data_IF_248048178682
#
_entry.id   IF_248048178682
#
_cell.length_a   1.000
_cell.length_b   1.000
_cell.length_c   1.000
_cell.angle_alpha   90.00
_cell.angle_beta   90.00
_cell.angle_gamma   90.00
#
_symmetry.space_group_name_H-M   'P 1'
#
loop_
_entity.id
_entity.type
_entity.pdbx_description
1 polymer ?
#
# COMPACT_ATOMS: atom_id res chain seq x y z
N UNK A 1 38.95 15.27 -19.23
CA UNK A 1 39.05 15.34 -18.31
C UNK A 1 37.77 15.53 -17.18
N UNK A 2 37.09 14.65 -17.07
CA UNK A 2 35.99 14.70 -15.88
C UNK A 2 36.02 14.29 -14.51
N UNK A 3 36.11 15.31 -13.90
CA UNK A 3 36.00 14.84 -12.70
C UNK A 3 35.22 13.82 -12.28
N UNK A 4 35.68 12.73 -11.53
CA UNK A 4 34.73 12.29 -10.43
C UNK A 4 34.16 12.53 -9.95
N UNK A 5 32.66 12.95 -10.27
CA UNK A 5 31.61 13.71 -9.50
C UNK A 5 31.03 12.38 -8.63
N UNK A 6 30.88 12.69 -6.86
CA UNK A 6 30.41 11.61 -5.96
C UNK A 6 29.04 11.63 -5.96
N UNK A 7 28.22 10.54 -5.89
CA UNK A 7 26.58 10.89 -6.09
C UNK A 7 25.87 11.76 -4.88
N UNK A 8 27.24 11.74 -3.40
CA UNK A 8 26.56 12.44 -2.99
C UNK A 8 26.64 14.41 -3.52
N UNK A 9 27.93 14.36 -4.33
CA UNK A 9 27.74 15.58 -5.10
C UNK A 9 26.61 16.00 -5.92
N UNK A 10 26.61 15.06 -6.42
CA UNK A 10 25.23 15.25 -7.42
C UNK A 10 24.05 15.19 -6.56
N UNK A 11 23.57 14.45 -5.58
CA UNK A 11 22.29 14.95 -4.68
C UNK A 11 22.46 15.99 -4.00
N UNK A 12 23.23 16.78 -3.09
CA UNK A 12 24.03 17.87 -2.80
C UNK A 12 23.37 19.29 -3.72
N UNK A 13 24.33 19.02 -4.99
CA UNK A 13 23.86 20.08 -6.28
C UNK A 13 22.68 20.30 -6.09
N UNK A 14 21.68 18.79 -6.53
CA UNK A 14 20.27 19.23 -6.62
C UNK A 14 18.98 19.51 -5.44
N UNK A 15 19.48 19.40 -4.18
CA UNK A 15 18.94 20.10 -3.10
C UNK A 15 19.24 21.49 -2.90
N UNK A 16 20.69 22.22 -3.77
CA UNK A 16 20.80 23.87 -3.84
C UNK A 16 19.92 24.08 -5.03
N UNK A 17 20.16 23.50 -5.71
CA UNK A 17 19.21 24.00 -6.90
C UNK A 17 17.75 24.47 -6.94
N UNK A 18 17.18 23.33 -5.99
CA UNK A 18 15.46 23.23 -6.09
C UNK A 18 15.37 24.58 -5.12
N UNK A 19 15.78 25.01 -4.19
CA UNK A 19 15.61 26.68 -3.55
C UNK A 19 15.78 27.75 -4.28
N UNK A 20 16.45 27.62 -5.42
CA UNK A 20 17.00 28.83 -6.04
C UNK A 20 16.12 28.77 -7.48
N UNK A 21 15.32 27.49 -7.86
CA UNK A 21 14.74 27.10 -9.43
C UNK A 21 13.37 27.87 -8.55
N UNK A 22 12.68 27.67 -7.31
CA UNK A 22 11.45 27.76 -6.30
C UNK A 22 11.37 29.29 -6.54
N UNK A 23 12.40 29.96 -5.77
CA UNK A 23 12.46 31.55 -5.90
C UNK A 23 12.62 32.44 -7.00
N UNK A 24 13.39 31.79 -7.39
CA UNK A 24 13.52 32.64 -9.04
C UNK A 24 12.70 32.50 -10.38
N UNK A 25 12.27 30.86 -10.95
CA UNK A 25 12.04 30.18 -11.79
C UNK A 25 12.79 31.08 -12.62
N UNK A 26 11.69 30.55 -14.20
CA UNK A 26 12.19 30.85 -15.48
C UNK A 26 10.87 32.00 -15.71
N UNK A 27 11.23 33.13 -16.55
CA UNK A 27 10.31 33.40 -17.56
C UNK A 27 10.41 33.46 -18.52
N UNK A 28 9.24 33.41 -19.61
CA UNK A 28 9.31 33.25 -20.86
C UNK A 28 10.29 33.48 -21.70
N UNK A 29 10.51 34.55 -21.64
CA UNK A 29 11.94 34.96 -23.06
C UNK A 29 13.18 34.47 -22.45
N UNK A 30 13.65 33.69 -20.88
CA UNK A 30 14.56 33.06 -20.72
C UNK A 30 14.45 31.79 -21.06
N UNK A 31 12.86 30.87 -21.08
CA UNK A 31 12.44 29.75 -21.80
C UNK A 31 13.88 29.77 -23.04
N UNK A 32 12.88 30.43 -23.57
CA UNK A 32 12.96 31.06 -25.36
C UNK A 32 14.94 31.16 -25.36
N UNK A 33 15.18 31.56 -24.96
CA UNK A 33 17.00 32.11 -25.07
C UNK A 33 17.53 30.74 -24.80
N UNK A 34 16.63 29.78 -24.43
CA UNK A 34 17.25 28.61 -23.83
C UNK A 34 16.95 27.38 -25.41
N UNK A 35 16.65 28.26 -26.19
CA UNK A 35 16.34 27.43 -27.12
C UNK A 35 15.00 26.39 -27.34
N UNK A 36 14.15 26.58 -26.11
CA UNK A 36 12.85 25.85 -26.06
C UNK A 36 11.81 26.25 -27.24
N UNK A 37 11.09 25.11 -28.50
CA UNK A 37 10.69 25.39 -28.91
C UNK A 37 9.26 26.12 -28.34
N UNK A 38 8.41 27.26 -29.39
CA UNK A 38 7.56 28.21 -29.04
C UNK A 38 5.98 27.44 -28.36
N UNK A 39 5.96 26.32 -29.00
CA UNK A 39 4.95 25.48 -28.14
C UNK A 39 4.98 24.72 -27.04
N UNK A 40 6.23 24.65 -26.43
CA UNK A 40 6.83 24.10 -24.83
C UNK A 40 6.83 25.41 -23.79
N UNK A 41 6.95 26.36 -24.61
CA UNK A 41 7.46 27.83 -23.69
C UNK A 41 6.26 28.28 -22.49
N UNK A 42 4.90 27.87 -22.87
CA UNK A 42 4.29 28.08 -21.69
C UNK A 42 4.30 26.64 -20.62
N UNK A 43 4.36 25.42 -21.24
CA UNK A 43 5.11 24.88 -20.13
C UNK A 43 5.76 24.78 -19.45
N UNK A 44 6.91 24.97 -20.15
CA UNK A 44 8.47 25.06 -19.53
C UNK A 44 8.26 26.83 -18.69
N UNK A 45 7.40 27.39 -18.52
CA UNK A 45 7.42 28.87 -17.54
C UNK A 45 7.31 28.34 -16.13
N UNK A 46 8.33 28.72 -15.27
CA UNK A 46 8.20 28.77 -14.03
C UNK A 46 8.24 30.04 -13.10
N UNK A 47 6.97 30.59 -12.60
CA UNK A 47 6.88 31.61 -12.22
C UNK A 47 7.74 32.06 -10.84
N UNK A 48 8.92 31.18 -10.18
CA UNK A 48 8.72 31.19 -8.87
C UNK A 48 8.26 31.94 -7.75
N UNK A 49 8.60 32.84 -6.87
CA UNK A 49 8.10 33.04 -5.96
C UNK A 49 7.17 32.28 -4.70
N UNK A 50 7.68 30.45 -5.07
CA UNK A 50 7.36 30.27 -3.72
C UNK A 50 8.15 29.83 -2.77
N UNK A 51 7.52 30.15 -1.47
CA UNK A 51 8.59 30.03 -0.35
C UNK A 51 9.22 28.87 0.13
N UNK A 52 9.72 28.45 0.41
CA UNK A 52 10.91 27.37 0.49
C UNK A 52 11.68 27.12 1.45
N UNK A 53 12.06 26.48 3.12
CA UNK A 53 13.09 26.54 3.78
C UNK A 53 13.36 25.24 3.52
N UNK A 54 15.23 25.16 3.45
CA UNK A 54 15.96 23.88 3.17
C UNK A 54 17.01 23.93 4.25
N UNK A 55 16.88 23.23 5.17
CA UNK A 55 17.68 22.72 6.34
C UNK A 55 18.68 21.16 5.56
N UNK A 56 20.18 22.40 6.19
CA UNK A 56 21.14 21.31 5.66
C UNK A 56 21.74 20.98 7.30
N UNK A 57 21.93 20.00 7.87
CA UNK A 57 22.41 19.39 8.81
C UNK A 57 23.37 18.24 8.51
N UNK A 58 24.62 18.66 8.91
CA UNK A 58 25.77 17.61 8.86
C UNK A 58 25.75 16.43 9.41
N UNK A 59 25.31 16.26 10.20
CA UNK A 59 24.87 14.80 11.08
C UNK A 59 23.43 14.84 11.44
N UNK A 60 22.49 13.82 11.36
CA UNK A 60 21.43 13.60 12.50
C UNK A 60 21.97 13.26 13.77
N UNK A 61 21.71 14.11 14.63
CA UNK A 61 22.33 14.24 16.36
C UNK A 61 21.61 15.15 17.16
N UNK A 62 21.13 14.66 18.16
CA UNK A 62 20.22 15.03 19.19
C UNK A 62 20.61 16.83 19.53
N UNK A 63 21.92 17.14 19.22
CA UNK A 63 22.03 18.41 19.26
C UNK A 63 21.42 19.02 17.81
N UNK A 64 21.49 18.21 16.81
CA UNK A 64 20.95 19.23 15.68
C UNK A 64 19.38 19.12 15.59
N UNK A 65 18.51 18.19 16.22
CA UNK A 65 17.22 18.13 16.27
C UNK A 65 16.86 18.87 17.62
N UNK A 66 17.84 19.36 18.40
CA UNK A 66 17.31 20.42 19.44
C UNK A 66 17.13 22.27 19.02
N UNK A 67 18.39 22.04 17.65
CA UNK A 67 19.03 23.47 17.01
C UNK A 67 17.34 23.35 16.29
N UNK A 68 16.53 22.59 15.60
CA UNK A 68 15.38 22.99 14.83
C UNK A 68 14.47 23.01 15.68
N UNK A 69 14.11 22.35 16.97
CA UNK A 69 12.79 22.80 18.22
C UNK A 69 13.99 24.30 18.56
N UNK A 70 14.73 25.05 18.66
CA UNK A 70 15.37 26.42 19.01
C UNK A 70 14.78 26.75 18.09
N UNK A 71 15.04 26.44 16.34
CA UNK A 71 14.28 27.30 15.46
C UNK A 71 13.06 27.50 15.31
N UNK A 72 12.52 26.67 15.68
CA UNK A 72 10.82 26.94 15.49
C UNK A 72 10.65 27.81 16.83
N UNK A 73 11.20 27.90 18.27
CA UNK A 73 10.89 28.59 18.97
C UNK A 73 11.45 29.92 18.46
N UNK A 74 12.04 30.68 17.75
CA UNK A 74 13.13 31.82 17.66
C UNK A 74 11.95 31.89 15.97
N UNK A 75 11.00 31.20 15.61
CA UNK A 75 10.49 32.03 14.58
C UNK A 75 9.04 32.25 15.28
N UNK A 76 8.25 31.40 16.74
CA UNK A 76 7.48 32.03 17.77
C UNK A 76 8.15 33.37 17.88
N UNK A 77 9.09 33.56 18.43
CA UNK A 77 10.15 34.57 19.04
C UNK A 77 10.00 35.78 17.75
N UNK A 78 10.26 36.03 16.98
CA UNK A 78 9.83 36.52 15.70
C UNK A 78 8.42 37.46 15.29
N UNK A 79 7.43 36.07 15.14
CA UNK A 79 6.33 36.07 15.33
C UNK A 79 5.34 36.98 16.19
N UNK A 80 5.88 36.98 17.62
CA UNK A 80 5.78 37.69 18.50
C UNK A 80 6.40 39.10 18.49
N UNK A 81 7.39 39.42 18.47
CA UNK A 81 8.24 40.15 18.83
C UNK A 81 8.61 41.61 17.23
N UNK A 82 8.61 41.01 16.46
CA UNK A 82 8.70 41.28 15.06
C UNK A 82 7.37 41.81 14.37
N UNK A 83 6.10 40.91 14.45
CA UNK A 83 5.26 40.67 13.72
C UNK A 83 4.22 40.72 14.39
N UNK A 84 4.63 41.39 16.05
CA UNK A 84 3.09 41.78 17.28
C UNK A 84 2.12 40.63 17.25
N UNK A 85 3.05 39.40 16.43
CA UNK A 85 1.42 38.18 16.73
C UNK A 85 2.16 37.45 18.04
N UNK A 86 1.43 38.33 19.56
CA UNK A 86 1.45 37.54 20.58
C UNK A 86 1.29 36.02 20.74
N UNK A 87 2.34 35.06 20.56
CA UNK A 87 2.60 33.85 20.45
C UNK A 87 2.31 33.22 22.05
N UNK A 88 1.81 34.08 22.82
CA UNK A 88 1.76 33.85 24.76
C UNK A 88 0.50 34.93 24.90
N UNK A 89 -0.18 35.90 23.94
CA UNK A 89 -1.45 36.31 24.28
C UNK A 89 -2.28 35.49 25.31
N UNK A 90 -2.16 35.76 26.66
CA UNK A 90 -3.17 34.94 27.92
C UNK A 90 -4.37 35.40 27.16
N UNK A 91 -4.71 36.71 27.07
CA UNK A 91 -6.06 36.85 26.26
C UNK A 91 -6.59 36.62 25.28
N UNK A 92 -5.79 36.16 23.97
CA UNK A 92 -6.06 35.67 23.14
C UNK A 92 -6.37 33.81 23.08
N UNK A 93 -5.53 32.98 24.33
CA UNK A 93 -5.56 31.52 24.66
C UNK A 93 -6.81 31.73 25.68
N UNK A 94 -7.42 32.63 26.29
CA UNK A 94 -8.38 32.85 27.82
C UNK A 94 -9.45 33.16 26.77
N UNK A 95 -9.58 34.43 26.12
CA UNK A 95 -10.66 34.14 25.08
C UNK A 95 -11.11 32.99 24.18
N UNK A 96 -10.20 32.46 23.72
CA UNK A 96 -9.90 31.09 22.97
C UNK A 96 -10.66 30.04 24.31
N UNK A 97 -10.14 30.03 24.93
CA UNK A 97 -10.90 29.00 25.74
C UNK A 97 -12.48 29.12 26.16
N UNK A 98 -12.89 30.54 26.65
CA UNK A 98 -13.97 31.15 26.87
C UNK A 98 -14.92 30.47 25.43
N UNK A 99 -14.36 31.03 23.98
CA UNK A 99 -15.26 30.25 22.85
C UNK A 99 -14.61 29.09 22.30
N UNK A 100 -14.25 28.25 22.79
CA UNK A 100 -14.22 27.42 23.22
C UNK A 100 -14.88 26.75 23.88
N UNK A 101 -15.68 27.13 25.00
CA UNK A 101 -16.57 26.51 25.48
C UNK A 101 -17.90 26.96 24.89
N UNK A 102 -18.19 27.58 24.06
CA UNK A 102 -19.70 27.62 22.89
C UNK A 102 -19.20 26.79 21.84
N UNK A 103 -17.94 26.04 21.39
CA UNK A 103 -17.70 25.59 20.56
C UNK A 103 -18.34 24.18 21.10
N UNK A 104 -17.62 23.77 22.32
CA UNK A 104 -17.35 22.20 22.76
C UNK A 104 -19.34 22.49 23.04
N UNK A 105 -19.95 23.20 23.56
CA UNK A 105 -21.51 23.18 23.62
C UNK A 105 -21.94 22.60 22.45
N UNK A 106 -21.59 23.83 21.29
CA UNK A 106 -22.33 23.17 20.23
C UNK A 106 -22.08 21.81 19.62
N UNK A 107 -20.88 21.39 19.73
CA UNK A 107 -20.52 19.76 19.40
C UNK A 107 -20.83 18.79 20.58
N UNK A 108 -21.03 19.11 21.52
CA UNK A 108 -21.69 18.09 22.87
C UNK A 108 -23.31 17.79 21.62
N UNK A 109 -24.01 19.64 22.01
CA UNK A 109 -25.58 19.08 21.57
C UNK A 109 -25.85 18.54 20.11
N UNK A 110 -25.03 18.90 19.27
CA UNK A 110 -24.99 18.92 17.66
C UNK A 110 -24.89 17.19 17.54
N UNK A 111 -23.88 16.24 18.32
CA UNK A 111 -23.99 15.03 18.79
C UNK A 111 -25.35 14.25 18.70
N UNK A 112 -25.91 15.02 19.57
CA UNK A 112 -27.32 14.29 20.00
C UNK A 112 -28.61 15.16 19.10
N UNK A 113 -28.52 14.74 18.26
CA UNK A 113 -29.26 16.33 17.28
C UNK A 113 -30.00 17.51 17.78
N UNK A 114 -28.91 18.19 18.26
CA UNK A 114 -29.52 19.76 18.72
C UNK A 114 -28.65 20.38 18.03
N UNK A 115 -28.93 21.91 18.97
CA UNK A 115 -27.50 22.69 18.63
C UNK A 115 -27.20 23.81 17.49
N UNK A 116 -27.73 24.82 17.57
CA UNK A 116 -27.47 26.12 16.75
C UNK A 116 -26.51 26.55 16.40
N UNK A 117 -25.61 26.55 15.41
CA UNK A 117 -24.69 26.80 14.43
C UNK A 117 -24.62 28.33 14.47
N UNK A 118 -25.65 29.43 14.52
CA UNK A 118 -25.87 30.42 14.49
C UNK A 118 -24.77 31.11 15.17
N UNK A 119 -24.34 32.63 14.41
CA UNK A 119 -22.92 33.08 15.38
C UNK A 119 -21.95 32.15 15.37
N UNK A 120 -21.33 31.55 14.76
CA UNK A 120 -20.04 31.34 14.81
C UNK A 120 -19.46 31.34 13.18
N UNK A 121 -18.01 31.95 12.85
CA UNK A 121 -17.83 32.20 11.41
C UNK A 121 -17.97 30.88 10.54
N UNK A 122 -18.07 31.45 8.90
CA UNK A 122 -18.49 30.60 8.36
C UNK A 122 -17.45 29.49 8.14
N UNK A 123 -15.99 29.87 8.36
CA UNK A 123 -14.58 28.91 8.50
C UNK A 123 -15.23 27.98 9.42
N UNK A 124 -15.27 28.33 11.17
CA UNK A 124 -15.63 27.71 11.89
C UNK A 124 -16.63 26.57 11.69
N UNK A 125 -17.62 26.87 11.09
CA UNK A 125 -18.65 26.35 10.99
C UNK A 125 -18.81 24.88 10.12
N UNK A 126 -17.50 25.28 9.03
CA UNK A 126 -17.64 24.21 8.26
C UNK A 126 -16.44 22.91 8.37
N UNK A 127 -15.57 24.16 9.74
CA UNK A 127 -14.79 22.91 10.45
C UNK A 127 -15.61 21.91 11.18
N UNK A 128 -16.66 22.30 11.85
CA UNK A 128 -16.96 21.72 12.81
C UNK A 128 -18.50 20.80 12.55
N UNK A 129 -18.90 20.92 11.21
CA UNK A 129 -19.30 19.86 10.24
C UNK A 129 -18.41 19.01 9.91
N UNK A 130 -17.05 19.30 9.64
CA UNK A 130 -16.56 18.27 9.13
C UNK A 130 -16.29 17.14 10.68
N UNK A 131 -15.90 17.63 11.91
CA UNK A 131 -15.77 16.97 12.99
C UNK A 131 -16.47 16.52 13.60
N UNK A 132 -18.16 16.83 13.16
CA UNK A 132 -19.41 15.81 13.28
C UNK A 132 -20.11 14.63 12.39
N UNK A 133 -19.02 15.08 11.43
CA UNK A 133 -18.72 13.70 10.19
C UNK A 133 -18.37 12.72 10.69
N UNK A 134 -17.23 13.25 11.83
CA UNK A 134 -16.64 11.87 12.05
C UNK A 134 -16.92 11.39 13.82
N UNK A 135 -17.64 10.07 13.56
CA UNK A 135 -17.70 9.94 15.32
C UNK A 135 -16.68 9.75 15.91
N UNK A 136 -16.41 10.46 17.15
CA UNK A 136 -14.86 10.12 17.88
C UNK A 136 -16.22 9.27 19.22
N UNK A 137 -15.59 7.72 19.31
CA UNK A 137 -15.78 7.79 20.88
C UNK A 137 -14.59 7.20 21.76
N UNK A 138 -14.44 7.65 22.66
CA UNK A 138 -13.72 7.31 23.66
C UNK A 138 -13.28 6.35 23.65
N UNK A 139 -12.08 6.18 24.50
CA UNK A 139 -11.12 4.76 24.70
C UNK A 139 -11.72 4.29 26.21
N UNK A 140 -12.58 2.96 25.65
CA UNK A 140 -13.00 2.43 26.85
C UNK A 140 -13.09 0.57 26.80
N UNK A 141 -12.20 -0.20 27.46
CA UNK A 141 -11.72 -1.28 27.18
C UNK A 141 -13.27 -2.15 27.61
N UNK A 142 -13.88 -2.64 26.61
CA UNK A 142 -15.62 -3.16 26.68
C UNK A 142 -15.54 -3.28 25.59
N UNK A 143 -16.06 -4.39 24.66
CA UNK A 143 -16.75 -5.05 23.49
C UNK A 143 -16.76 -3.98 22.51
N UNK A 144 -15.61 -3.79 21.49
CA UNK A 144 -15.99 -3.72 19.95
C UNK A 144 -16.61 -3.94 18.95
N UNK A 145 -17.65 -3.06 18.96
CA UNK A 145 -18.69 -3.67 18.03
C UNK A 145 -18.67 -3.17 16.71
N UNK A 146 -19.06 -3.78 15.75
CA UNK A 146 -19.45 -3.21 14.09
C UNK A 146 -20.23 -2.15 14.05
N UNK A 147 -20.05 -0.98 14.47
CA UNK A 147 -20.75 0.14 14.36
C UNK A 147 -21.56 0.73 12.94
N UNK A 148 -20.52 0.29 11.82
CA UNK A 148 -20.53 0.65 10.53
C UNK A 148 -19.87 -0.11 9.67
N UNK A 149 -20.47 -0.59 8.43
CA UNK A 149 -19.57 -1.22 7.20
C UNK A 149 -19.92 -0.59 6.05
N UNK A 150 -18.46 -0.54 5.20
CA UNK A 150 -18.72 -0.13 3.97
C UNK A 150 -17.81 -0.53 2.60
N UNK A 151 -18.22 -0.98 1.72
CA UNK A 151 -17.25 -1.05 0.46
C UNK A 151 -16.90 -0.45 -0.34
N UNK A 152 -15.76 -0.18 -0.92
CA UNK A 152 -15.79 0.68 -2.65
C UNK A 152 -15.04 -0.08 -3.42
N UNK A 153 -14.95 0.13 -4.87
CA UNK A 153 -14.21 -0.67 -5.49
C UNK A 153 -12.77 0.18 -5.62
N UNK A 154 -11.55 -0.28 -5.46
CA UNK A 154 -10.09 0.46 -5.58
C UNK A 154 -9.43 -0.53 -6.96
N UNK A 155 -8.62 0.10 -6.94
CA UNK A 155 -7.39 -0.65 -8.58
C UNK A 155 -6.49 -1.59 -7.76
N UNK A 156 -6.00 -2.79 -8.16
CA UNK A 156 -4.85 -3.42 -7.90
C UNK A 156 -3.62 -3.18 -8.80
N UNK A 157 -2.60 -3.77 -8.41
CA UNK A 157 -1.46 -3.48 -8.69
C UNK A 157 -1.62 -4.02 -10.65
N UNK A 158 -2.05 -4.74 -11.04
CA UNK A 158 -2.53 -4.71 -12.26
C UNK A 158 -3.15 -3.32 -13.00
N UNK A 159 -3.92 -2.92 -12.47
CA UNK A 159 -5.20 -1.65 -12.54
C UNK A 159 -6.45 -2.84 -12.77
N UNK A 160 -6.64 -3.90 -12.64
CA UNK A 160 -7.63 -4.74 -12.59
C UNK A 160 -8.39 -3.96 -10.77
N UNK A 161 -9.83 -4.00 -11.01
CA UNK A 161 -10.42 -3.45 -9.76
C UNK A 161 -10.92 -4.82 -9.05
N UNK A 162 -10.48 -4.24 -7.35
CA UNK A 162 -10.89 -5.22 -6.60
C UNK A 162 -11.96 -4.23 -5.23
N UNK A 163 -11.83 -5.08 -4.24
CA UNK A 163 -13.06 -4.79 -3.45
C UNK A 163 -12.35 -4.42 -2.11
N UNK A 164 -12.54 -3.49 -1.46
CA UNK A 164 -11.77 -2.61 -0.26
C UNK A 164 -12.81 -2.38 0.59
N UNK A 165 -12.87 -2.74 1.95
CA UNK A 165 -13.75 -2.45 3.04
C UNK A 165 -13.14 -1.99 4.32
N UNK A 166 -14.13 -1.05 4.30
CA UNK A 166 -13.81 0.12 5.99
C UNK A 166 -15.42 -0.16 6.69
N UNK A 167 -14.75 -0.65 8.35
CA UNK A 167 -15.06 -1.36 9.27
C UNK A 167 -14.54 -0.04 10.35
N UNK A 168 -15.81 0.19 10.56
CA UNK A 168 -15.84 1.40 11.76
C UNK A 168 -16.07 0.25 13.28
N UNK A 169 -15.63 0.57 14.37
CA UNK A 169 -16.10 0.50 15.44
C UNK A 169 -16.50 1.64 16.16
N UNK A 170 -16.77 1.74 17.59
CA UNK A 170 -17.47 3.33 18.18
C UNK A 170 -16.74 3.76 18.17
N UNK A 171 -14.83 3.09 18.13
CA UNK A 171 -14.11 4.31 18.13
C UNK A 171 -12.64 4.74 17.37
N UNK A 172 -13.16 3.24 16.55
CA UNK A 172 -11.88 3.46 14.90
C UNK A 172 -12.30 2.99 13.95
N UNK A 173 -11.53 3.19 12.92
CA UNK A 173 -12.11 2.62 11.29
C UNK A 173 -10.70 1.67 11.16
N UNK A 174 -11.21 0.74 10.44
CA UNK A 174 -10.25 -0.99 10.31
C UNK A 174 -10.33 -1.23 8.67
N UNK A 175 -9.30 -1.33 8.17
CA UNK A 175 -9.18 -1.19 6.08
C UNK A 175 -8.78 -2.52 5.90
N UNK A 176 -8.78 -3.16 5.17
CA UNK A 176 -9.11 -4.11 4.41
C UNK A 176 -9.33 -4.18 3.02
N UNK A 177 -8.55 -4.17 2.25
CA UNK A 177 -8.18 -4.72 0.36
C UNK A 177 -7.98 -5.98 0.18
N UNK A 178 -8.48 -6.60 -0.72
CA UNK A 178 -8.30 -8.14 -1.24
C UNK A 178 -7.26 -7.86 -2.64
N UNK A 179 -6.50 -8.98 -2.55
CA UNK A 179 -6.17 -9.59 -3.72
C UNK A 179 -6.73 -9.67 -4.90
N UNK A 180 -6.51 -9.55 -6.07
CA UNK A 180 -7.09 -10.42 -7.41
C UNK A 180 -7.00 -11.86 -7.51
N UNK A 181 -7.18 -12.66 -8.12
CA UNK A 181 -6.76 -13.98 -8.20
C UNK A 181 -6.97 -13.99 -9.40
N UNK A 182 -6.05 -14.47 -9.98
CA UNK A 182 -6.03 -14.97 -11.88
C UNK A 182 -6.69 -16.66 -11.53
N UNK A 183 -6.14 -17.55 -11.23
CA UNK A 183 -6.75 -19.22 -10.86
C UNK A 183 -8.47 -19.43 -10.95
N UNK A 184 -8.97 -19.70 -11.70
CA UNK A 184 -10.40 -20.41 -11.61
C UNK A 184 -10.62 -21.50 -11.69
N UNK A 185 -9.79 -22.12 -10.46
CA UNK A 185 -10.08 -23.09 -9.94
C UNK A 185 -11.09 -24.06 -9.84
N UNK A 186 -11.25 -24.97 -9.99
CA UNK A 186 -12.97 -25.62 -9.77
C UNK A 186 -12.63 -26.26 -8.08
N UNK A 187 -11.98 -25.92 -7.22
CA UNK A 187 -12.00 -26.13 -5.85
C UNK A 187 -11.70 -24.80 -5.15
N UNK A 188 -11.37 -23.81 -5.89
CA UNK A 188 -11.41 -23.06 -5.31
C UNK A 188 -12.39 -21.82 -5.24
N UNK A 189 -12.57 -20.54 -3.66
CA UNK A 189 -13.44 -19.84 -3.48
C UNK A 189 -13.21 -18.78 -4.74
N UNK A 190 -14.69 -18.68 -5.58
CA UNK A 190 -15.03 -18.04 -6.57
C UNK A 190 -15.38 -16.63 -5.96
N UNK A 191 -13.93 -15.79 -6.48
CA UNK A 191 -14.15 -14.20 -7.06
C UNK A 191 -15.33 -13.66 -7.45
N UNK A 192 -16.06 -13.06 -7.18
CA UNK A 192 -16.99 -12.32 -8.02
C UNK A 192 -17.05 -11.21 -8.87
N UNK A 193 -17.11 -11.32 -9.90
CA UNK A 193 -16.79 -10.01 -10.87
C UNK A 193 -18.68 -9.74 -11.41
N UNK A 194 -18.46 -8.63 -12.11
CA UNK A 194 -19.43 -8.15 -12.45
C UNK A 194 -19.83 -8.73 -14.32
N UNK A 195 -18.72 -8.87 -15.23
CA UNK A 195 -19.16 -9.58 -16.49
C UNK A 195 -19.24 -8.78 -17.05
N UNK A 196 -19.82 -7.36 -16.80
CA UNK A 196 -20.18 -6.54 -17.71
C UNK A 196 -18.81 -5.89 -19.04
N UNK A 197 -19.00 -6.77 -19.84
CA UNK A 197 -17.84 -6.22 -21.48
C UNK A 197 -17.63 -4.65 -21.41
N UNK A 198 -18.42 -3.66 -21.44
CA UNK A 198 -18.90 -2.62 -21.55
C UNK A 198 -17.95 -1.51 -20.26
N UNK A 199 -17.88 -2.19 -18.87
CA UNK A 199 -16.70 -1.78 -18.12
C UNK A 199 -15.82 -2.99 -17.82
N UNK A 200 -14.63 -1.76 -17.74
CA UNK A 200 -13.44 -3.15 -16.96
C UNK A 200 -12.90 -4.34 -17.57
N UNK A 201 -13.25 -4.27 -18.73
CA UNK A 201 -13.40 -5.73 -19.48
C UNK A 201 -13.89 -6.63 -18.80
N UNK A 202 -15.06 -6.56 -18.33
CA UNK A 202 -15.60 -7.38 -17.09
C UNK A 202 -15.54 -7.99 -15.86
N UNK A 203 -14.24 -7.05 -15.27
CA UNK A 203 -13.56 -7.47 -14.24
C UNK A 203 -14.17 -6.44 -13.25
N UNK A 204 -15.22 -5.48 -13.62
CA UNK A 204 -15.73 -4.69 -12.13
C UNK A 204 -15.99 -5.73 -11.22
N UNK A 205 -16.18 -5.03 -10.10
CA UNK A 205 -16.36 -5.45 -8.67
C UNK A 205 -17.44 -4.83 -7.61
N UNK A 206 -18.54 -4.36 -8.50
CA UNK A 206 -19.73 -3.54 -8.49
C UNK A 206 -20.81 -4.31 -7.48
N UNK A 207 -21.12 -5.58 -7.68
CA UNK A 207 -21.63 -6.55 -7.03
C UNK A 207 -21.56 -7.30 -6.11
N UNK A 208 -19.87 -7.33 -5.39
CA UNK A 208 -19.17 -7.96 -4.70
C UNK A 208 -19.49 -6.40 -3.69
N UNK A 209 -18.95 -5.33 -4.27
CA UNK A 209 -19.45 -4.45 -3.42
C UNK A 209 -20.65 -4.00 -2.66
N UNK A 210 -21.85 -4.29 -3.34
CA UNK A 210 -23.17 -4.50 -3.03
C UNK A 210 -23.34 -5.34 -2.06
N UNK A 211 -22.97 -6.38 -2.49
CA UNK A 211 -22.88 -7.64 -1.75
C UNK A 211 -22.65 -6.95 -0.03
N UNK A 212 -21.17 -6.50 -0.06
CA UNK A 212 -20.91 -6.28 0.72
C UNK A 212 -21.84 -4.96 1.98
N UNK A 213 -22.33 -4.21 1.19
CA UNK A 213 -23.22 -3.36 1.78
C UNK A 213 -24.28 -3.59 2.16
N UNK A 214 -25.20 -3.94 1.02
CA UNK A 214 -26.61 -4.42 1.22
C UNK A 214 -27.10 -5.76 1.51
N UNK A 215 -26.19 -6.83 1.82
CA UNK A 215 -26.44 -8.03 2.63
C UNK A 215 -25.50 -8.27 3.46
N UNK A 216 -24.25 -8.21 3.71
CA UNK A 216 -23.16 -8.65 4.88
C UNK A 216 -23.36 -7.13 6.21
N UNK A 217 -23.19 -5.86 5.68
CA UNK A 217 -23.50 -4.97 6.28
C UNK A 217 -24.49 -4.79 7.30
N UNK A 218 -25.76 -4.36 7.18
CA UNK A 218 -26.81 -4.50 7.50
C UNK A 218 -27.28 -6.34 9.23
N UNK A 219 -26.36 -7.69 8.71
CA UNK A 219 -26.38 -8.63 9.56
C UNK A 219 -24.84 -8.59 10.36
N UNK A 220 -23.92 -8.11 10.10
CA UNK A 220 -22.99 -7.65 11.21
C UNK A 220 -23.10 -6.57 11.83
N UNK A 221 -23.41 -5.57 11.77
CA UNK A 221 -23.83 -4.50 12.73
C UNK A 221 -24.48 -5.06 13.91
N UNK A 222 -23.54 -4.71 15.30
CA UNK A 222 -23.76 -4.98 16.39
C UNK A 222 -22.84 -6.35 17.01
N UNK A 223 -22.39 -7.00 15.94
CA UNK A 223 -21.41 -8.18 16.75
C UNK A 223 -20.01 -7.39 16.86
N UNK A 224 -19.43 -8.69 18.19
CA UNK A 224 -18.46 -8.44 18.69
C UNK A 224 -17.17 -8.37 17.53
N UNK A 225 -16.54 -7.60 17.61
CA UNK A 225 -15.06 -7.65 16.68
C UNK A 225 -14.10 -8.89 16.86
N UNK A 226 -14.28 -9.21 17.87
CA UNK A 226 -13.34 -10.28 18.78
C UNK A 226 -13.70 -11.73 18.38
N UNK A 227 -14.60 -11.74 17.84
CA UNK A 227 -15.48 -13.34 17.71
C UNK A 227 -15.55 -13.66 15.75
N UNK A 228 -13.81 -13.98 15.45
CA UNK A 228 -13.35 -13.55 14.00
C UNK A 228 -14.63 -15.09 13.45
N UNK A 229 -13.96 -15.98 13.95
CA UNK A 229 -14.76 -17.32 13.97
C UNK A 229 -16.31 -17.41 14.05
N UNK A 230 -16.98 -16.82 14.35
CA UNK A 230 -18.69 -16.57 14.36
C UNK A 230 -19.07 -16.02 13.28
N UNK A 231 -18.32 -14.51 13.07
CA UNK A 231 -18.84 -13.27 12.02
C UNK A 231 -18.25 -14.33 10.94
N UNK A 232 -16.93 -14.70 10.85
CA UNK A 232 -16.71 -15.89 9.28
C UNK A 232 -18.31 -17.06 9.16
N UNK A 233 -18.06 -17.55 10.11
CA UNK A 233 -19.43 -18.81 10.17
C UNK A 233 -20.71 -17.76 9.48
N UNK A 234 -20.95 -16.85 9.67
CA UNK A 234 -22.30 -16.02 9.38
C UNK A 234 -22.04 -15.42 7.70
N UNK A 235 -21.26 -15.43 7.94
CA UNK A 235 -20.47 -14.81 6.65
C UNK A 235 -20.67 -15.98 5.28
N UNK A 236 -20.03 -16.61 5.55
CA UNK A 236 -20.02 -18.66 4.85
C UNK A 236 -21.14 -19.04 4.88
N UNK A 237 -21.36 -19.50 6.14
CA UNK A 237 -22.61 -20.43 5.88
C UNK A 237 -23.67 -20.25 6.15
N UNK A 238 -24.20 -19.25 6.52
CA UNK A 238 -25.54 -18.05 6.53
C UNK A 238 -26.17 -17.32 5.32
N UNK A 239 -25.30 -16.11 5.33
CA UNK A 239 -25.47 -15.41 4.43
C UNK A 239 -25.01 -16.06 2.74
N UNK A 240 -24.03 -16.75 2.65
CA UNK A 240 -23.61 -16.98 1.59
C UNK A 240 -23.89 -18.65 1.11
N UNK A 241 -23.75 -19.46 1.75
CA UNK A 241 -24.22 -20.68 1.57
C UNK A 241 -24.01 -21.35 0.23
N UNK A 242 -23.24 -21.34 -0.23
CA UNK A 242 -22.79 -21.97 -1.37
C UNK A 242 -21.71 -22.48 -0.95
N UNK A 243 -21.67 -23.98 -1.91
CA UNK A 243 -21.11 -25.22 -1.70
C UNK A 243 -20.69 -25.72 -3.00
N UNK A 244 -19.69 -26.26 -3.19
CA UNK A 244 -19.35 -27.39 -4.53
C UNK A 244 -19.07 -28.35 -3.35
N UNK A 245 -18.60 -29.21 -4.19
CA UNK A 245 -17.99 -30.56 -4.34
C UNK A 245 -17.29 -30.93 -2.58
N UNK A 246 -16.51 -29.73 -2.43
CA UNK A 246 -15.50 -29.75 -1.70
C UNK A 246 -15.81 -28.81 -0.51
N UNK A 247 -16.51 -28.32 -0.45
CA UNK A 247 -16.93 -26.93 0.82
C UNK A 247 -17.53 -26.33 0.25
N UNK A 248 -17.33 -25.02 1.08
CA UNK A 248 -17.98 -23.65 1.14
C UNK A 248 -16.76 -22.73 -0.22
N UNK A 249 -18.19 -22.85 -1.56
CA UNK A 249 -17.36 -22.27 -2.67
C UNK A 249 -17.64 -20.94 -2.26
N UNK A 250 -18.12 -20.24 -1.96
CA UNK A 250 -18.63 -18.55 -1.79
C UNK A 250 -18.80 -17.93 -3.06
N UNK A 251 -19.61 -18.24 -3.65
CA UNK A 251 -20.41 -18.13 -5.26
C UNK A 251 -21.16 -16.82 -4.70
N UNK A 252 -21.95 -16.79 -3.92
CA UNK A 252 -23.51 -16.32 -4.00
C UNK A 252 -22.84 -14.61 -3.70
N UNK A 253 -22.12 -14.65 -3.04
CA UNK A 253 -21.61 -13.08 -2.33
C UNK A 253 -20.16 -12.69 -2.55
N UNK A 254 -19.35 -13.59 -2.85
CA UNK A 254 -18.14 -13.52 -3.46
C UNK A 254 -17.07 -14.06 -2.69
N UNK A 255 -16.27 -14.55 -3.06
CA UNK A 255 -14.70 -14.80 -2.10
C UNK A 255 -14.27 -13.68 -1.43
N UNK A 256 -14.04 -12.53 -2.59
CA UNK A 256 -13.38 -11.02 -2.37
C UNK A 256 -14.22 -10.61 -1.52
N UNK A 257 -15.70 -10.59 -1.24
CA UNK A 257 -16.40 -9.59 -0.76
C UNK A 257 -16.28 -10.22 0.72
N UNK A 258 -16.07 -11.57 1.22
CA UNK A 258 -15.93 -11.77 2.20
C UNK A 258 -14.91 -11.97 3.13
N UNK A 259 -13.70 -12.20 2.34
CA UNK A 259 -12.25 -12.25 2.56
C UNK A 259 -12.20 -10.57 3.07
N UNK A 260 -12.42 -9.52 2.43
CA UNK A 260 -12.20 -8.23 2.30
C UNK A 260 -12.78 -7.86 4.12
N UNK A 261 -14.01 -8.40 4.41
CA UNK A 261 -14.91 -7.55 5.72
C UNK A 261 -14.16 -8.45 7.17
N UNK A 262 -14.08 -10.54 6.66
CA UNK A 262 -13.33 -10.37 7.07
C UNK A 262 -12.02 -10.35 7.86
N UNK A 263 -10.82 -9.86 7.14
CA UNK A 263 -9.50 -9.23 7.41
C UNK A 263 -9.74 -8.07 8.23
N UNK A 264 -10.92 -6.82 7.99
CA UNK A 264 -11.31 -5.82 8.15
C UNK A 264 -11.47 -5.52 9.81
N UNK A 265 -12.18 -7.41 9.95
CA UNK A 265 -12.52 -7.65 11.66
C UNK A 265 -11.39 -8.45 12.53
N UNK A 266 -10.61 -8.93 11.73
CA UNK A 266 -9.24 -9.11 12.39
C UNK A 266 -8.69 -8.29 12.66
N UNK A 267 -8.37 -7.02 12.29
CA UNK A 267 -7.69 -5.74 12.48
C UNK A 267 -8.82 -5.25 13.40
N UNK A 268 -9.51 -4.97 13.41
CA UNK A 268 -11.04 -4.61 14.71
C UNK A 268 -10.56 -5.39 15.87
N UNK A 269 -10.37 -6.32 15.65
CA UNK A 269 -10.67 -7.48 16.86
C UNK A 269 -9.07 -7.48 17.36
N UNK A 270 -7.58 -7.29 16.65
CA UNK A 270 -6.35 -6.80 17.21
C UNK A 270 -5.89 -5.58 17.72
N UNK A 271 -7.07 -4.90 17.68
CA UNK A 271 -7.26 -3.04 18.06
C UNK A 271 -8.09 -3.37 19.74
N UNK A 272 -9.46 -4.31 19.47
CA UNK A 272 -10.05 -4.57 20.68
C UNK A 272 -8.78 -5.41 21.80
N UNK A 273 -7.82 -6.14 21.50
CA UNK A 273 -7.15 -6.45 22.04
C UNK A 273 -5.85 -5.51 22.70
N UNK A 274 -5.78 -4.60 22.12
CA UNK A 274 -4.69 -3.76 22.48
C UNK A 274 -3.19 -4.33 21.88
N UNK A 275 -3.60 -5.71 20.62
CA UNK A 275 -2.31 -5.82 20.21
C UNK A 275 -1.99 -5.45 18.66
N UNK A 276 -0.52 -6.26 18.29
CA UNK A 276 -0.60 -6.12 16.52
C UNK A 276 -0.94 -6.93 15.95
N UNK A 277 -1.43 -7.08 14.85
CA UNK A 277 -1.95 -7.58 14.40
C UNK A 277 -1.71 -9.14 13.76
N UNK A 278 -0.30 -9.29 13.80
CA UNK A 278 0.18 -10.60 14.50
C UNK A 278 0.35 -10.97 15.21
N UNK A 279 0.05 -10.53 16.40
CA UNK A 279 -0.07 -11.05 17.69
C UNK A 279 -1.75 -11.73 18.07
N UNK A 280 -2.47 -11.01 17.35
CA UNK A 280 -3.83 -11.02 17.33
C UNK A 280 -4.01 -13.18 16.20
N UNK A 281 -3.38 -12.65 15.49
CA UNK A 281 -3.82 -14.19 14.90
C UNK A 281 -3.46 -14.98 14.98
N UNK A 282 -2.22 -14.81 15.50
CA UNK A 282 -1.72 -16.15 16.62
C UNK A 282 -2.18 -16.87 17.46
N UNK A 283 -2.82 -15.75 18.65
CA UNK A 283 -3.76 -16.25 19.44
C UNK A 283 -5.33 -16.92 18.89
N UNK A 284 -6.02 -16.23 18.01
CA UNK A 284 -6.97 -16.72 16.84
C UNK A 284 -6.34 -18.33 16.70
N UNK A 285 -4.92 -18.40 16.15
CA UNK A 285 -4.19 -19.74 15.53
C UNK A 285 -4.17 -20.67 17.26
N UNK A 286 -4.59 -20.36 18.35
CA UNK A 286 -3.90 -21.31 18.95
C UNK A 286 -2.54 -21.48 19.08
N UNK A 287 -1.77 -20.41 18.82
CA UNK A 287 -0.17 -20.62 18.32
C UNK A 287 0.26 -19.84 19.68
N UNK A 288 1.73 -20.70 20.34
CA UNK A 288 2.06 -19.62 21.50
C UNK A 288 2.13 -18.03 21.08
N UNK A 289 2.77 -17.20 21.67
CA UNK A 289 2.60 -15.46 21.95
C UNK A 289 3.85 -14.69 21.74
N UNK A 290 4.65 -15.80 22.93
CA UNK A 290 5.98 -15.35 23.35
C UNK A 290 7.19 -15.88 22.37
N UNK A 291 7.02 -16.63 21.41
CA UNK A 291 8.44 -16.52 20.31
C UNK A 291 7.43 -16.73 18.65
N UNK A 292 7.80 -15.75 17.77
CA UNK A 292 7.46 -15.78 16.85
C UNK A 292 8.61 -15.88 15.63
N UNK A 293 8.11 -16.82 14.69
CA UNK A 293 9.00 -17.27 13.54
C UNK A 293 9.09 -15.85 12.52
N UNK A 294 10.12 -15.45 12.05
CA UNK A 294 10.11 -14.94 11.05
C UNK A 294 10.42 -15.45 9.62
N UNK A 295 9.77 -15.58 8.73
CA UNK A 295 9.60 -16.12 7.40
C UNK A 295 10.71 -16.16 6.60
N UNK A 296 10.80 -17.44 5.61
CA UNK A 296 12.66 -17.15 4.65
C UNK A 296 11.77 -16.38 3.57
N UNK A 297 11.63 -15.35 3.13
CA UNK A 297 11.36 -14.44 2.29
C UNK A 297 11.80 -15.59 0.66
N UNK A 298 10.86 -15.88 -0.43
CA UNK A 298 10.90 -16.74 -1.40
C UNK A 298 10.61 -15.29 -2.37
N UNK A 299 11.44 -14.56 -3.20
CA UNK A 299 11.36 -13.55 -3.91
C UNK A 299 11.51 -13.95 -5.70
N UNK A 300 10.36 -13.76 -6.30
CA UNK A 300 10.14 -14.04 -7.43
C UNK A 300 11.29 -12.87 -8.20
N UNK A 301 12.28 -13.55 -9.23
CA UNK A 301 12.76 -12.52 -9.77
C UNK A 301 13.26 -13.05 -10.98
N UNK A 302 12.83 -13.90 -11.78
CA UNK A 302 12.64 -14.29 -13.43
C UNK A 302 11.44 -14.86 -13.70
N UNK A 303 10.08 -14.84 -14.37
CA UNK A 303 8.96 -14.95 -14.80
C UNK A 303 9.39 -15.73 -16.22
N UNK A 304 8.25 -16.58 -16.64
CA UNK A 304 7.95 -17.71 -17.50
C UNK A 304 6.19 -17.73 -17.52
N UNK A 305 6.32 -18.91 -18.12
CA UNK A 305 5.05 -19.23 -18.24
C UNK A 305 3.57 -18.49 -19.10
N UNK A 306 2.68 -17.94 -18.17
CA UNK A 306 1.22 -17.26 -18.35
C UNK A 306 1.81 -16.06 -18.28
N UNK A 307 2.92 -15.67 -17.34
CA UNK A 307 3.31 -14.40 -16.71
C UNK A 307 4.35 -13.42 -17.70
N UNK A 308 4.81 -14.28 -18.80
CA UNK A 308 6.01 -13.81 -19.95
C UNK A 308 5.69 -14.06 -21.03
N UNK A 309 5.89 -12.91 -22.12
CA UNK A 309 5.72 -13.61 -23.16
C UNK A 309 7.11 -14.03 -23.74
N UNK A 310 8.17 -14.46 -22.61
CA UNK A 310 9.14 -15.66 -23.30
C UNK A 310 8.80 -17.04 -23.69
N UNK A 311 10.03 -17.97 -23.94
CA UNK A 311 9.76 -19.77 -23.96
C UNK A 311 9.55 -20.35 -22.85
N UNK A 312 9.96 -19.78 -21.93
CA UNK A 312 9.79 -20.27 -20.39
C UNK A 312 8.38 -21.07 -20.14
N UNK A 313 8.67 -22.28 -19.76
CA UNK A 313 7.50 -22.98 -19.65
C UNK A 313 7.35 -23.09 -18.03
N UNK A 314 8.11 -22.81 -16.95
CA UNK A 314 8.04 -22.49 -15.44
C UNK A 314 7.57 -21.30 -15.65
N UNK A 315 6.93 -20.90 -14.53
CA UNK A 315 6.22 -19.56 -14.17
C UNK A 315 7.18 -18.73 -13.38
N UNK A 316 7.49 -19.08 -12.66
CA UNK A 316 8.86 -18.42 -11.70
C UNK A 316 9.80 -19.05 -11.35
N UNK A 317 10.83 -18.23 -10.90
CA UNK A 317 12.35 -18.58 -10.76
C UNK A 317 12.08 -17.59 -9.51
N UNK A 318 12.76 -18.40 -8.35
CA UNK A 318 12.44 -17.46 -6.75
C UNK A 318 13.69 -18.00 -6.14
N UNK A 319 14.04 -16.73 -5.70
CA UNK A 319 15.44 -16.81 -4.50
C UNK A 319 14.90 -16.94 -2.83
N UNK A 320 15.43 -18.03 -2.15
CA UNK A 320 15.32 -17.57 -1.20
C UNK A 320 16.21 -17.59 0.26
N UNK A 321 16.73 -16.77 0.59
CA UNK A 321 18.27 -16.50 1.07
C UNK A 321 17.89 -17.19 2.71
N UNK A 322 18.06 -18.58 2.80
CA UNK A 322 17.94 -19.47 3.94
C UNK A 322 19.35 -19.63 4.60
N UNK A 323 20.41 -18.82 4.26
CA UNK A 323 21.58 -18.89 5.21
C UNK A 323 21.59 -17.14 5.72
N UNK A 324 20.18 -16.43 5.62
CA UNK A 324 20.57 -15.39 6.55
C UNK A 324 20.20 -15.48 8.00
N UNK A 325 20.81 -14.55 8.31
CA UNK A 325 20.80 -14.36 10.23
C UNK A 325 19.39 -13.41 10.86
N UNK A 326 18.58 -12.98 10.10
CA UNK A 326 17.63 -12.20 10.15
C UNK A 326 16.84 -11.96 9.38
N UNK A 327 14.99 -11.53 9.46
CA UNK A 327 14.51 -11.53 7.97
C UNK A 327 14.94 -9.83 7.06
N UNK A 328 15.17 -9.07 8.21
CA UNK A 328 16.26 -7.82 7.46
C UNK A 328 17.67 -8.48 6.32
N UNK A 329 18.13 -9.31 6.95
CA UNK A 329 19.30 -9.47 6.30
C UNK A 329 18.63 -10.33 5.67
N UNK A 330 17.69 -10.85 5.17
CA UNK A 330 17.64 -11.86 3.91
C UNK A 330 16.63 -11.01 2.76
N UNK A 331 16.12 -9.77 3.48
CA UNK A 331 15.59 -8.70 2.22
C UNK A 331 16.92 -7.92 1.51
N UNK A 332 18.56 -7.85 2.45
CA UNK A 332 19.08 -7.22 1.82
C UNK A 332 20.01 -8.48 0.65
N UNK A 333 19.99 -9.54 1.42
CA UNK A 333 20.67 -10.38 0.42
C UNK A 333 19.81 -10.38 -1.12
N UNK A 334 18.41 -10.46 -0.75
CA UNK A 334 17.49 -10.45 -2.18
C UNK A 334 17.32 -9.30 -2.73
N UNK A 335 17.94 -8.28 -2.16
CA UNK A 335 17.81 -7.04 -2.84
C UNK A 335 19.23 -7.02 -3.91
N UNK A 336 19.67 -7.23 -3.42
CA UNK A 336 21.73 -7.31 -3.78
C UNK A 336 21.57 -8.42 -5.01
N UNK A 337 21.11 -9.38 -4.93
CA UNK A 337 20.97 -10.38 -5.61
C UNK A 337 20.06 -9.86 -7.01
N UNK A 338 18.90 -9.59 -6.86
CA UNK A 338 17.96 -9.22 -7.18
C UNK A 338 18.20 -7.92 -8.16
N UNK A 339 19.42 -6.77 -7.95
CA UNK A 339 19.87 -6.06 -8.50
C UNK A 339 21.41 -6.51 -9.67
N UNK A 340 21.92 -7.40 -8.72
CA UNK A 340 23.15 -8.56 -10.04
C UNK A 340 22.57 -8.93 -11.16
N UNK A 341 21.56 -9.99 -10.48
CA UNK A 341 20.77 -10.66 -11.63
C UNK A 341 20.07 -9.29 -12.86
N UNK A 342 19.33 -8.13 -12.63
CA UNK A 342 19.49 -6.95 -13.21
C UNK A 342 20.71 -6.74 -14.52
N UNK A 343 21.87 -6.43 -13.51
CA UNK A 343 23.18 -6.22 -13.93
C UNK A 343 23.32 -7.29 -15.14
N UNK A 344 23.27 -8.42 -14.93
CA UNK A 344 23.64 -9.31 -15.83
C UNK A 344 22.79 -9.83 -16.81
N UNK A 345 21.37 -9.53 -16.70
CA UNK A 345 20.68 -9.48 -17.92
C UNK A 345 20.54 -8.98 -18.82
N UNK A 346 20.93 -7.16 -18.27
CA UNK A 346 20.88 -6.12 -19.59
C UNK A 346 22.35 -6.57 -20.25
N UNK A 347 23.46 -6.58 -19.40
CA UNK A 347 24.31 -6.96 -20.04
C UNK A 347 24.01 -8.28 -21.40
N UNK A 348 23.65 -9.14 -21.20
CA UNK A 348 23.07 -10.51 -21.57
C UNK A 348 22.28 -10.28 -22.66
N UNK A 349 21.04 -9.68 -22.60
CA UNK A 349 19.58 -9.59 -22.96
C UNK A 349 19.10 -8.31 -23.75
N UNK A 350 20.32 -7.12 -23.31
CA UNK A 350 19.99 -5.85 -23.37
C UNK A 350 19.06 -5.29 -22.45
N UNK A 351 18.78 -3.46 -22.69
CA UNK A 351 18.14 -3.16 -21.88
C UNK A 351 16.47 -3.12 -21.33
N UNK A 352 16.16 -3.71 -22.63
CA UNK A 352 14.05 -4.17 -22.43
C UNK A 352 13.95 -5.03 -21.92
N UNK A 353 14.51 -6.43 -21.95
CA UNK A 353 14.84 -7.20 -20.75
C UNK A 353 14.69 -6.88 -19.63
N UNK A 354 15.42 -5.26 -18.89
CA UNK A 354 15.28 -5.24 -17.65
C UNK A 354 13.91 -4.97 -16.95
N UNK A 355 12.71 -4.87 -17.83
CA UNK A 355 11.52 -4.36 -17.27
C UNK A 355 10.94 -5.80 -16.41
N UNK A 356 9.81 -5.18 -15.65
CA UNK A 356 9.91 -5.77 -15.23
C UNK A 356 7.93 -6.81 -15.01
N UNK A 357 7.93 -8.05 -15.08
CA UNK A 357 6.42 -8.33 -15.05
C UNK A 357 5.24 -7.85 -14.05
N UNK A 358 4.36 -8.89 -13.75
CA UNK A 358 3.39 -8.37 -13.05
C UNK A 358 3.70 -8.40 -11.36
N UNK A 359 4.62 -9.26 -10.87
CA UNK A 359 4.73 -9.66 -9.73
C UNK A 359 6.74 -9.01 -9.44
N UNK A 360 7.05 -8.02 -10.45
CA UNK A 360 8.21 -7.53 -9.99
C UNK A 360 9.67 -8.13 -10.60
N UNK A 361 9.90 -9.35 -10.71
CA UNK A 361 10.41 -10.49 -11.88
C UNK A 361 11.02 -10.35 -13.18
N UNK A 362 12.15 -10.38 -13.69
CA UNK A 362 12.71 -10.05 -14.87
C UNK A 362 11.74 -10.90 -15.77
N UNK A 363 11.68 -10.56 -17.13
CA UNK A 363 10.72 -11.45 -17.85
C UNK A 363 12.15 -11.45 -18.95
N UNK A 364 13.84 -11.92 -19.53
CA UNK A 364 14.08 -12.09 -20.02
C UNK A 364 13.90 -13.13 -21.35
N UNK A 365 14.30 -12.65 -22.91
CA UNK A 365 14.03 -13.55 -23.75
C UNK A 365 15.04 -15.24 -23.58
N UNK A 366 15.00 -15.72 -22.62
CA UNK A 366 15.99 -17.21 -22.34
C UNK A 366 15.35 -17.97 -23.18
N UNK A 367 16.34 -19.48 -23.73
CA UNK A 367 15.63 -20.32 -24.55
C UNK A 367 14.88 -21.42 -23.55
N UNK A 368 15.58 -21.68 -22.47
CA UNK A 368 15.05 -22.87 -21.36
C UNK A 368 14.93 -22.61 -20.44
N UNK A 369 14.39 -23.47 -19.37
CA UNK A 369 14.57 -23.12 -18.10
C UNK A 369 16.32 -23.26 -17.10
N UNK A 370 16.81 -23.80 -17.77
CA UNK A 370 18.33 -24.04 -17.73
C UNK A 370 19.58 -22.88 -18.26
N UNK A 371 18.97 -22.21 -18.87
CA UNK A 371 19.37 -20.93 -19.61
C UNK A 371 18.91 -19.79 -18.11
N UNK A 372 17.95 -20.11 -17.38
CA UNK A 372 17.51 -19.00 -16.62
C UNK A 372 17.72 -19.35 -15.38
N UNK A 373 18.30 -20.43 -15.00
CA UNK A 373 19.04 -21.21 -13.84
C UNK A 373 20.27 -20.97 -13.94
N UNK A 374 21.07 -20.60 -15.20
CA UNK A 374 22.53 -20.37 -15.46
C UNK A 374 22.75 -18.56 -14.88
N UNK A 375 22.00 -18.18 -15.96
CA UNK A 375 21.77 -16.28 -15.50
C UNK A 375 21.52 -16.06 -13.68
N UNK A 376 20.65 -16.83 -13.30
CA UNK A 376 20.26 -16.71 -12.10
C UNK A 376 21.22 -17.39 -11.02
N UNK A 377 22.39 -17.92 -11.66
CA UNK A 377 23.76 -18.90 -10.45
C UNK A 377 24.78 -17.45 -10.68
N UNK A 378 24.70 -17.28 -11.98
CA UNK A 378 25.92 -15.95 -12.22
C UNK A 378 25.38 -14.70 -11.57
N UNK A 379 24.31 -14.79 -11.14
CA UNK A 379 23.66 -13.52 -10.32
C UNK A 379 24.29 -13.78 -8.59
N UNK A 380 23.68 -14.53 -8.21
CA UNK A 380 23.83 -15.48 -7.06
C UNK A 380 26.07 -15.43 -6.24
N UNK A 381 26.27 -15.81 -7.71
CA UNK A 381 28.00 -15.98 -7.69
C UNK A 381 28.75 -14.49 -7.54
N UNK A 382 28.17 -13.66 -8.66
CA UNK A 382 28.66 -12.09 -8.69
C UNK A 382 28.03 -11.20 -7.21
N UNK A 383 27.40 -11.50 -6.59
CA UNK A 383 26.11 -10.82 -5.44
C UNK A 383 27.41 -11.50 -4.52
N UNK A 384 27.89 -12.50 -4.51
CA UNK A 384 28.77 -13.19 -3.06
C UNK A 384 27.94 -13.84 -2.66
N UNK A 385 26.45 -13.78 -2.75
CA UNK A 385 25.25 -14.61 -1.69
C UNK A 385 24.96 -16.23 -2.33
N UNK A 386 26.05 -16.95 -3.09
CA UNK A 386 25.87 -18.10 -3.13
C UNK A 386 25.77 -19.46 -2.38
N UNK A 387 26.49 -19.29 -1.61
CA UNK A 387 26.25 -20.14 -0.13
C UNK A 387 24.85 -20.04 0.68
N UNK A 388 24.85 -18.66 0.64
CA UNK A 388 23.19 -18.06 1.72
C UNK A 388 21.69 -18.07 1.32
N UNK A 389 21.88 -18.47 -0.45
CA UNK A 389 20.70 -18.69 -1.24
C UNK A 389 19.96 -19.69 -1.99
N UNK A 390 19.07 -20.56 -1.84
CA UNK A 390 18.61 -21.56 -2.53
C UNK A 390 17.71 -20.93 -3.68
N UNK A 391 17.36 -21.83 -4.46
CA UNK A 391 16.59 -21.63 -5.74
C UNK A 391 14.62 -21.80 -5.17
N UNK A 392 14.05 -21.59 -5.42
CA UNK A 392 12.83 -21.99 -5.77
C UNK A 392 12.23 -21.91 -6.73
N UNK A 393 11.45 -22.74 -7.52
CA UNK A 393 10.67 -22.39 -8.89
C UNK A 393 9.35 -23.02 -8.57
N UNK A 394 8.43 -21.93 -8.88
CA UNK A 394 6.71 -22.21 -9.50
C UNK A 394 6.42 -22.75 -10.75
N UNK A 395 6.33 -24.39 -11.09
CA UNK A 395 6.25 -24.88 -12.21
C UNK A 395 5.07 -24.33 -12.93
N UNK A 396 3.67 -24.59 -12.43
CA UNK A 396 2.60 -23.78 -12.85
C UNK A 396 2.00 -24.98 -13.57
N UNK A 397 2.57 -26.47 -13.70
CA UNK A 397 2.16 -27.40 -14.33
C UNK A 397 1.65 -27.40 -15.36
N UNK A 398 0.13 -27.09 -14.99
CA UNK A 398 -1.32 -27.20 -15.28
C UNK A 398 -1.53 -26.58 -16.75
N UNK A 399 -0.73 -25.48 -16.93
CA UNK A 399 -0.95 -24.70 -18.21
C UNK A 399 -0.42 -24.85 -19.26
N UNK A 400 0.48 -25.90 -18.91
CA UNK A 400 0.76 -26.73 -20.12
C UNK A 400 1.00 -28.09 -20.41
N UNK A 401 -0.20 -28.77 -18.87
CA UNK A 401 -0.41 -30.05 -19.57
C UNK A 401 -1.19 -31.12 -20.74
N UNK A 402 -0.60 -31.46 -21.28
CA UNK A 402 -2.02 -31.76 -22.67
C UNK A 402 -1.58 -33.32 -22.88
N UNK A 403 -3.12 -33.89 -22.85
CA UNK A 403 -2.87 -35.61 -23.35
C UNK A 403 -2.10 -36.23 -22.57
N UNK A 404 -1.59 -36.16 -21.18
CA UNK A 404 -0.79 -36.95 -20.18
C UNK A 404 0.70 -36.75 -20.27
N UNK A 405 0.76 -35.83 -21.20
CA UNK A 405 1.87 -35.34 -21.25
C UNK A 405 2.05 -33.92 -20.69
N UNK A 406 3.14 -33.49 -20.47
CA UNK A 406 3.78 -31.75 -20.52
C UNK A 406 4.39 -31.35 -21.44
N UNK A 407 4.08 -30.39 -21.75
CA UNK A 407 4.43 -29.32 -23.47
C UNK A 407 5.25 -28.49 -22.87
N UNK A 408 6.97 -28.76 -22.08
CA UNK A 408 7.68 -27.52 -22.26
C UNK A 408 7.99 -26.46 -22.95
N UNK A 409 7.26 -26.64 -24.44
CA UNK A 409 7.39 -25.82 -25.62
C UNK A 409 5.77 -24.71 -26.47
N UNK A 410 5.44 -25.16 -25.07
CA UNK A 410 3.32 -25.56 -25.61
C UNK A 410 3.61 -23.42 -26.15
N UNK A 411 4.19 -22.75 -25.53
CA UNK A 411 4.52 -20.78 -26.46
C UNK A 411 5.11 -21.05 -27.48
N UNK A 412 5.24 -22.01 -28.43
CA UNK A 412 6.09 -22.00 -29.63
C UNK A 412 5.00 -22.22 -30.99
N UNK A 413 3.92 -23.09 -30.35
CA UNK A 413 3.14 -22.84 -31.56
C UNK A 413 2.28 -21.87 -32.09
N UNK A 414 2.50 -20.38 -31.77
CA UNK A 414 1.77 -19.68 -32.19
C UNK A 414 2.92 -19.00 -33.35
N UNK A 415 3.93 -19.72 -33.93
CA UNK A 415 5.04 -19.03 -34.75
C UNK A 415 5.09 -19.72 -36.01
#
# INVERSE_FOLDING_TARGET
KKGLFLTHDELMSNFFAQPDALALGKTADQVRAEGVPEKLVEHKVFTGDRPSLSLLLPVCSPFYLGALLAMYEHRTAVQGWVWGINSFDQWGVELGKVLGVRVRKYLSEARTGGGDVAGFPAPTQRLMASALACPLAAPGGGRSTIVALRAREIFDSRGNPTVEVDLCTESQLFRAAVPSGASTGVYEALELRDGDKGRLMGKGVLKAIANVNDIIAPKLIGMDVTQQAAIDKVMVEQLDGSKNEWGWSKASLGANAILAVSMAVCRAGASAFEMPLYQYIAKLSGKPMDRFVMPVPSFNVINGGSHAGNRLACQEFMILPTGASSFMDALIIGAEVYHTLKGVIKKKYGQDACNVGDEGGFAPSVQDNNEALDVLMEALEKSGHAGKVKIGTDVAASEFYEDGKYDLDFKSKDT
#
